data_IF_431275351098
#
_entry.id   IF_431275351098
#
_cell.length_a   1.000
_cell.length_b   1.000
_cell.length_c   1.000
_cell.angle_alpha   90.00
_cell.angle_beta   90.00
_cell.angle_gamma   90.00
#
_symmetry.space_group_name_H-M   'P 1'
#
loop_
_entity.id
_entity.type
_entity.pdbx_description
1 polymer ?
#
# COMPACT_ATOMS: atom_id res chain seq x y z
N UNK A 1 -19.22 -3.55 20.10
CA UNK A 1 -18.25 -3.27 19.94
C UNK A 1 -18.17 -3.07 18.52
N UNK A 2 -18.08 -1.68 17.63
CA UNK A 2 -18.15 -1.69 16.62
C UNK A 2 -16.92 -1.77 16.07
N UNK A 3 -16.17 -2.66 15.46
CA UNK A 3 -15.00 -2.56 14.83
C UNK A 3 -14.87 -1.88 13.63
N UNK A 4 -14.14 -1.07 13.77
CA UNK A 4 -13.52 0.28 12.89
C UNK A 4 -12.87 -0.44 12.00
N UNK A 5 -12.85 -0.89 10.27
CA UNK A 5 -12.00 -1.23 9.36
C UNK A 5 -11.10 -0.10 8.77
N UNK A 6 -10.11 0.17 8.36
CA UNK A 6 -9.42 1.70 7.86
C UNK A 6 -8.57 0.76 6.23
N UNK A 7 -9.53 1.28 5.42
CA UNK A 7 -8.59 1.24 4.07
C UNK A 7 -7.27 2.30 3.96
N UNK A 8 -6.26 2.82 3.60
CA UNK A 8 -5.32 3.68 3.44
C UNK A 8 -5.56 3.03 1.75
N UNK A 9 -6.48 3.87 0.90
CA UNK A 9 -5.93 3.94 -0.45
C UNK A 9 -5.17 5.46 -0.75
N UNK A 10 -4.42 4.95 -1.54
CA UNK A 10 -3.40 6.29 -1.97
C UNK A 10 -4.00 7.44 -2.23
N UNK A 11 -4.61 8.44 -1.44
CA UNK A 11 -4.90 9.20 -2.06
C UNK A 11 -3.42 10.42 -2.33
N UNK A 12 -3.11 10.42 -3.67
CA UNK A 12 -2.41 11.46 -4.40
C UNK A 12 -2.92 12.76 -3.94
N UNK A 13 -2.10 13.49 -3.53
CA UNK A 13 -1.85 14.92 -3.38
C UNK A 13 -2.55 15.49 -4.17
N UNK A 14 -3.95 15.72 -4.36
CA UNK A 14 -3.78 16.75 -5.14
C UNK A 14 -5.32 18.06 -4.22
N UNK A 15 -4.70 19.24 -4.46
CA UNK A 15 -5.83 20.10 -3.50
C UNK A 15 -7.36 19.87 -4.03
N UNK A 16 -8.10 18.96 -4.42
CA UNK A 16 -9.23 18.86 -4.84
C UNK A 16 -9.83 17.19 -4.18
N UNK A 17 -9.46 17.66 -2.95
CA UNK A 17 -10.25 16.17 -2.62
C UNK A 17 -11.64 15.22 -2.56
N UNK A 18 -11.89 16.75 -3.09
CA UNK A 18 -13.72 16.52 -2.69
C UNK A 18 -14.15 15.91 -4.02
N UNK A 19 -13.83 16.34 -5.06
CA UNK A 19 -14.59 15.82 -6.33
C UNK A 19 -14.25 14.50 -6.47
N UNK A 20 -13.15 14.22 -6.62
CA UNK A 20 -12.74 12.42 -6.72
C UNK A 20 -12.88 11.51 -6.22
N UNK A 21 -13.45 12.13 -4.84
CA UNK A 21 -14.26 11.00 -3.63
C UNK A 21 -15.25 11.07 -3.57
N UNK A 22 -16.31 12.07 -3.49
CA UNK A 22 -17.79 12.34 -4.23
C UNK A 22 -18.28 10.94 -3.93
N UNK A 23 -18.27 10.25 -4.73
CA UNK A 23 -18.56 8.61 -5.40
C UNK A 23 -18.66 7.61 -3.97
N UNK A 24 -17.61 8.18 -3.00
CA UNK A 24 -17.87 7.21 -1.82
C UNK A 24 -18.39 7.36 -0.72
N UNK A 25 -19.02 9.33 -0.80
CA UNK A 25 -20.06 9.92 0.25
C UNK A 25 -21.34 9.11 -0.39
N UNK A 26 -21.49 8.47 -1.48
CA UNK A 26 -22.86 7.85 -1.99
C UNK A 26 -23.12 6.61 -1.97
N UNK A 27 -21.96 5.79 -1.10
CA UNK A 27 -22.48 4.18 -0.75
C UNK A 27 -23.16 4.34 0.26
N UNK A 28 -23.93 2.99 0.34
CA UNK A 28 -25.15 2.72 1.55
C UNK A 28 -24.34 3.18 3.00
N UNK A 29 -24.51 3.81 4.06
CA UNK A 29 -24.35 3.69 5.33
C UNK A 29 -22.69 4.71 5.58
N UNK A 30 -22.49 5.41 4.07
CA UNK A 30 -21.15 5.88 3.95
C UNK A 30 -21.47 7.51 5.37
N UNK A 31 -22.39 8.00 5.24
CA UNK A 31 -22.67 9.22 5.99
C UNK A 31 -22.26 8.60 7.68
N UNK A 32 -22.33 6.92 8.19
CA UNK A 32 -22.37 6.78 9.47
C UNK A 32 -21.04 5.94 9.60
N UNK A 33 -20.71 5.25 8.55
CA UNK A 33 -19.63 4.24 8.51
C UNK A 33 -18.10 4.66 8.18
N UNK A 34 -18.24 5.59 6.54
CA UNK A 34 -16.61 6.24 6.62
C UNK A 34 -16.54 7.22 6.97
N UNK A 35 -15.15 7.63 7.32
CA UNK A 35 -14.39 8.95 7.93
C UNK A 35 -13.58 8.89 6.21
N UNK A 36 -13.23 10.09 5.97
CA UNK A 36 -12.26 10.51 4.67
C UNK A 36 -11.05 11.63 5.55
N UNK A 37 -10.23 11.02 5.53
CA UNK A 37 -8.69 11.38 6.14
C UNK A 37 -7.73 12.05 4.84
N UNK A 38 -6.99 13.08 5.23
CA UNK A 38 -6.17 13.57 4.38
C UNK A 38 -4.61 12.79 5.13
N UNK A 39 -4.37 12.02 4.37
CA UNK A 39 -3.22 11.29 4.65
C UNK A 39 -1.65 11.21 3.76
N UNK A 40 -0.64 11.42 3.95
CA UNK A 40 0.28 11.21 3.07
C UNK A 40 1.41 9.91 3.54
N UNK A 41 1.77 9.00 2.85
CA UNK A 41 2.64 7.87 3.46
C UNK A 41 3.64 8.53 3.71
N UNK A 42 4.28 9.48 3.18
CA UNK A 42 5.60 10.35 4.37
C UNK A 42 5.56 11.24 5.41
N UNK A 43 4.39 11.35 5.17
CA UNK A 43 3.74 11.84 6.44
C UNK A 43 2.96 11.00 7.61
N UNK A 44 4.37 11.10 8.82
CA UNK A 44 3.79 9.98 9.89
C UNK A 44 2.83 10.37 10.83
N UNK A 45 2.53 11.55 10.91
CA UNK A 45 1.60 11.90 12.03
C UNK A 45 -0.09 12.39 11.48
N UNK A 46 0.14 12.47 10.16
CA UNK A 46 -1.07 11.72 9.31
C UNK A 46 -1.67 10.63 9.27
N UNK A 47 -0.75 9.62 9.38
CA UNK A 47 -1.55 8.42 9.28
C UNK A 47 -1.61 8.02 10.85
N UNK A 48 -0.61 8.29 11.89
CA UNK A 48 -1.04 8.04 13.40
C UNK A 48 -2.81 8.86 13.65
N UNK A 49 -2.57 9.77 12.88
CA UNK A 49 -4.42 10.49 13.14
C UNK A 49 -5.48 9.81 12.29
N UNK A 50 -4.88 9.37 11.41
CA UNK A 50 -5.83 8.62 10.44
C UNK A 50 -6.33 7.15 10.86
N UNK A 51 -4.94 6.00 11.32
CA UNK A 51 -5.27 4.97 11.88
C UNK A 51 -5.82 5.19 13.36
N UNK A 52 -6.19 6.01 13.80
CA UNK A 52 -6.01 6.05 15.79
C UNK A 52 -7.40 5.55 15.90
N UNK A 53 -7.91 3.78 16.77
CA UNK A 53 -8.47 3.66 17.08
C UNK A 53 -9.35 2.94 15.95
N UNK A 54 -8.39 2.15 15.06
CA UNK A 54 -8.67 0.93 14.16
C UNK A 54 -8.59 -0.19 14.62
N UNK A 55 -9.14 -1.15 14.63
CA UNK A 55 -8.41 -2.63 14.45
C UNK A 55 -7.85 -3.18 13.71
N UNK A 56 -8.25 -3.18 12.43
CA UNK A 56 -7.19 -3.53 11.18
C UNK A 56 -7.35 -2.13 10.31
N UNK A 57 -6.18 -2.43 9.84
CA UNK A 57 -5.32 -1.17 8.73
C UNK A 57 -5.29 -2.07 7.23
N UNK A 58 -5.99 -2.08 6.50
CA UNK A 58 -5.60 -2.55 5.33
C UNK A 58 -4.76 -1.31 3.99
N UNK A 59 -3.56 -1.79 3.84
CA UNK A 59 -2.60 -0.87 3.43
C UNK A 59 -2.63 -1.64 1.81
N UNK A 60 -3.12 -0.69 1.52
CA UNK A 60 -3.45 -0.63 -0.14
C UNK A 60 -2.84 0.39 -0.85
N UNK A 61 -1.72 0.75 -0.38
CA UNK A 61 -1.23 2.30 -0.82
C UNK A 61 -0.38 2.18 -1.45
N UNK A 62 0.56 2.58 -2.62
CA UNK A 62 1.57 2.51 -2.98
C UNK A 62 1.77 3.34 -4.01
N UNK A 63 3.45 3.92 -4.59
CA UNK A 63 3.74 4.29 -5.84
C UNK A 63 2.95 3.42 -6.88
N UNK A 64 2.20 3.73 -7.95
CA UNK A 64 1.89 3.06 -9.58
C UNK A 64 2.80 3.89 -10.34
N UNK A 65 3.48 3.13 -11.23
CA UNK A 65 4.43 3.12 -12.27
C UNK A 65 3.28 3.95 -13.11
N UNK A 66 4.08 5.38 -14.09
CA UNK A 66 3.94 5.59 -15.19
C UNK A 66 4.32 5.06 -16.27
N UNK A 67 4.41 4.93 -17.46
CA UNK A 67 4.48 3.95 -18.53
C UNK A 67 6.18 3.85 -18.58
N UNK A 68 6.88 4.67 -18.01
CA UNK A 68 8.28 4.64 -18.06
C UNK A 68 8.71 5.62 -16.88
N UNK A 69 10.08 5.42 -15.90
CA UNK A 69 10.44 5.64 -14.26
C UNK A 69 12.16 6.03 -14.83
N UNK A 70 12.08 7.12 -14.92
CA UNK A 70 13.59 7.78 -14.98
C UNK A 70 14.32 6.83 -13.74
N UNK A 71 13.90 7.28 -12.55
CA UNK A 71 14.98 6.41 -11.63
C UNK A 71 13.91 5.88 -10.60
N UNK A 72 13.70 4.40 -10.76
CA UNK A 72 12.83 3.81 -10.09
C UNK A 72 12.80 3.66 -8.75
N UNK A 73 14.10 3.68 -8.50
CA UNK A 73 14.63 3.85 -6.47
C UNK A 73 14.37 4.46 -5.91
N UNK A 74 13.72 6.21 -6.60
CA UNK A 74 13.99 7.58 -6.13
C UNK A 74 12.60 7.63 -6.34
N UNK A 75 11.83 7.38 -7.37
CA UNK A 75 10.12 7.20 -7.36
C UNK A 75 9.51 6.51 -7.20
N UNK A 76 9.80 5.23 -7.34
CA UNK A 76 8.95 4.51 -6.76
C UNK A 76 9.28 3.16 -5.27
N UNK A 77 10.47 2.39 -5.47
CA UNK A 77 11.34 1.38 -4.54
C UNK A 77 11.26 2.62 -3.54
N UNK A 78 11.68 3.38 -2.99
CA UNK A 78 11.64 4.00 -1.90
C UNK A 78 10.62 4.70 -1.05
N UNK A 79 9.82 5.35 -1.80
CA UNK A 79 8.53 5.76 -1.53
C UNK A 79 7.77 4.31 -0.96
N UNK A 80 7.98 3.18 -1.87
CA UNK A 80 7.25 1.94 -1.08
C UNK A 80 7.50 1.66 -0.01
N UNK A 81 8.52 1.47 0.09
CA UNK A 81 9.29 1.06 1.17
C UNK A 81 9.20 1.91 2.85
N UNK A 82 9.58 3.40 2.44
CA UNK A 82 9.25 4.27 3.62
C UNK A 82 7.71 4.14 3.55
N UNK A 83 6.93 4.61 3.05
CA UNK A 83 5.33 4.74 2.92
C UNK A 83 4.88 3.36 3.92
N UNK A 84 5.30 1.91 3.29
CA UNK A 84 4.74 0.98 4.37
C UNK A 84 5.41 0.76 5.45
N UNK A 85 6.75 1.14 5.90
CA UNK A 85 7.27 1.29 7.15
C UNK A 85 6.38 2.44 8.02
N UNK A 86 6.53 3.41 7.66
CA UNK A 86 5.63 4.70 8.66
C UNK A 86 3.93 3.93 8.51
N UNK A 87 3.45 3.43 7.90
CA UNK A 87 2.10 2.60 8.12
C UNK A 87 2.38 1.83 9.36
N UNK A 88 3.26 0.78 9.26
CA UNK A 88 3.53 -0.27 10.07
C UNK A 88 4.03 0.58 11.14
N UNK A 89 4.59 1.35 11.69
CA UNK A 89 5.01 1.53 12.75
C UNK A 89 3.92 2.56 13.71
N UNK A 90 2.77 3.37 12.45
CA UNK A 90 1.75 4.04 13.10
C UNK A 90 0.89 3.12 13.60
N UNK A 91 0.69 1.68 12.92
CA UNK A 91 0.06 0.67 13.48
C UNK A 91 0.20 0.00 15.06
N UNK A 92 1.49 0.29 14.88
CA UNK A 92 2.35 -0.08 16.13
C UNK A 92 2.12 0.65 17.52
N UNK A 93 2.14 2.27 17.10
CA UNK A 93 2.26 2.83 17.99
C UNK A 93 0.39 3.19 19.13
N UNK A 94 -0.62 2.97 17.83
CA UNK A 94 -1.74 2.92 18.42
C UNK A 94 -2.18 1.71 18.64
N UNK A 95 -1.37 0.81 19.10
CA UNK A 95 -2.17 -0.92 18.79
C UNK A 95 -2.82 -1.34 18.17
N UNK A 96 -2.70 -1.22 16.62
CA UNK A 96 -3.54 -1.98 15.79
C UNK A 96 -3.69 -3.62 15.48
N UNK A 97 -4.84 -3.96 16.04
CA UNK A 97 -4.54 -5.40 15.99
C UNK A 97 -4.39 -6.33 14.75
N UNK A 98 -4.20 -5.94 13.84
CA UNK A 98 -4.10 -7.07 12.25
C UNK A 98 -3.80 -5.58 11.12
N UNK A 99 -2.55 -5.77 10.18
CA UNK A 99 -2.52 -5.30 9.47
C UNK A 99 -2.69 -6.44 8.28
N UNK A 100 -3.50 -5.43 7.14
CA UNK A 100 -3.39 -6.64 5.54
C UNK A 100 -2.41 -5.97 4.79
N UNK A 101 -1.60 -6.42 3.93
CA UNK A 101 -1.14 -5.54 3.33
C UNK A 101 -1.27 -6.40 1.52
N UNK A 102 -1.17 -5.17 0.65
CA UNK A 102 -1.83 -5.65 -0.59
C UNK A 102 0.01 -5.67 -1.47
N UNK A 103 0.26 -7.28 -1.71
CA UNK A 103 0.96 -7.18 -2.72
C UNK A 103 1.42 -7.78 -3.43
N UNK A 104 1.78 -8.19 -4.76
CA UNK A 104 1.57 -9.06 -6.32
C UNK A 104 2.36 -10.30 -6.50
N UNK A 105 1.56 -10.12 -7.50
CA UNK A 105 2.17 -11.68 -8.24
C UNK A 105 3.79 -11.23 -8.65
N UNK A 106 4.59 -9.81 -8.82
CA UNK A 106 5.37 -9.37 -9.25
C UNK A 106 6.42 -9.68 -8.41
N UNK A 107 5.82 -9.61 -6.88
CA UNK A 107 6.67 -10.51 -5.41
C UNK A 107 6.99 -11.74 -5.54
N UNK A 108 6.55 -12.29 -6.59
CA UNK A 108 7.15 -14.19 -6.09
C UNK A 108 7.46 -14.57 -7.43
N UNK A 109 7.26 -14.05 -8.65
CA UNK A 109 6.99 -14.21 -10.22
C UNK A 109 8.58 -14.71 -11.22
N UNK A 110 9.84 -13.38 -10.17
CA UNK A 110 10.60 -13.43 -11.07
C UNK A 110 11.99 -13.92 -10.82
N UNK A 111 11.42 -15.41 -11.01
CA UNK A 111 12.91 -16.29 -10.62
C UNK A 111 13.42 -16.82 -11.17
N UNK A 112 14.98 -16.51 -11.48
CA UNK A 112 15.81 -17.08 -12.46
C UNK A 112 15.95 -18.63 -12.59
N UNK A 113 15.98 -19.09 -13.30
CA UNK A 113 15.63 -20.96 -13.14
C UNK A 113 14.98 -21.18 -12.11
N UNK A 114 13.54 -20.82 -12.29
CA UNK A 114 12.38 -21.17 -11.64
C UNK A 114 12.03 -22.77 -11.68
N UNK A 115 12.16 -23.87 -10.56
CA UNK A 115 11.78 -25.06 -10.41
C UNK A 115 10.48 -25.31 -11.72
N UNK A 116 10.72 -25.93 -12.30
CA UNK A 116 9.24 -26.76 -12.67
C UNK A 116 8.60 -27.55 -12.37
N UNK A 117 9.42 -28.55 -11.67
CA UNK A 117 8.51 -29.70 -10.66
C UNK A 117 7.68 -29.61 -9.73
N UNK A 118 7.40 -28.41 -9.94
CA UNK A 118 5.87 -27.95 -8.82
C UNK A 118 5.35 -26.44 -8.99
N UNK A 119 4.09 -26.56 -9.23
CA UNK A 119 3.21 -25.21 -9.43
C UNK A 119 3.88 -23.64 -8.31
N UNK A 120 3.58 -22.59 -8.63
CA UNK A 120 4.12 -21.53 -7.94
C UNK A 120 2.84 -21.51 -6.61
N UNK A 121 3.76 -21.39 -5.24
CA UNK A 121 3.19 -21.18 -4.11
C UNK A 121 3.58 -19.79 -3.27
N UNK A 122 3.06 -19.71 -2.02
CA UNK A 122 3.70 -19.07 -1.24
C UNK A 122 5.02 -18.52 -0.81
N UNK A 123 5.86 -20.14 -1.06
CA UNK A 123 7.10 -20.05 -0.75
C UNK A 123 8.37 -19.35 -1.73
N UNK A 124 7.37 -19.24 -2.73
CA UNK A 124 8.76 -18.77 -3.77
C UNK A 124 8.65 -17.09 -3.81
N UNK A 125 9.94 -16.73 -3.90
CA UNK A 125 10.89 -15.03 -3.89
C UNK A 125 11.11 -14.49 -5.30
N UNK A 126 10.52 -13.61 -5.80
CA UNK A 126 11.48 -12.92 -6.94
C UNK A 126 12.62 -12.69 -6.34
N UNK A 127 13.64 -12.83 -7.17
CA UNK A 127 14.94 -12.40 -7.02
C UNK A 127 15.34 -11.05 -7.66
N UNK A 128 16.11 -10.42 -6.27
CA UNK A 128 16.34 -8.95 -6.14
C UNK A 128 17.16 -8.21 -7.68
N UNK A 129 17.92 -9.06 -7.87
CA UNK A 129 19.27 -9.18 -8.53
C UNK A 129 18.80 -9.13 -9.96
N UNK A 130 17.95 -10.03 -10.39
CA UNK A 130 17.48 -10.38 -11.69
C UNK A 130 16.17 -8.88 -12.14
N UNK A 131 15.42 -8.76 -10.88
CA UNK A 131 14.36 -7.99 -11.01
C UNK A 131 15.24 -6.19 -11.35
N UNK A 132 16.20 -6.36 -10.48
CA UNK A 132 17.13 -5.00 -11.30
C UNK A 132 17.58 -4.66 -12.05
N UNK A 133 18.04 -5.92 -12.62
CA UNK A 133 18.82 -5.86 -14.16
C UNK A 133 17.80 -5.74 -15.15
N UNK A 134 16.46 -6.45 -14.85
CA UNK A 134 15.72 -6.48 -16.25
C UNK A 134 14.87 -5.08 -15.69
N UNK A 135 15.07 -3.97 -14.95
CA UNK A 135 14.35 -3.01 -14.82
C UNK A 135 12.49 -3.26 -14.54
N UNK A 136 12.21 -4.27 -13.67
CA UNK A 136 11.08 -5.10 -13.20
C UNK A 136 11.13 -3.42 -11.81
N UNK A 137 9.94 -2.70 -12.48
CA UNK A 137 10.11 -1.43 -11.14
C UNK A 137 8.65 -1.86 -11.04
N UNK A 138 7.67 -2.83 -11.41
CA UNK A 138 6.08 -3.05 -10.61
C UNK A 138 6.71 -4.29 -9.39
N UNK A 139 7.73 -4.22 -8.67
CA UNK A 139 7.83 -5.40 -7.23
C UNK A 139 7.12 -4.21 -6.21
N UNK A 140 6.38 -2.85 -6.53
CA UNK A 140 5.84 -2.19 -5.67
C UNK A 140 3.81 -2.41 -5.63
N UNK A 141 3.30 -3.23 -4.66
CA UNK A 141 2.15 -3.76 -4.79
C UNK A 141 2.26 -5.31 -5.82
#
# INVERSE_FOLDING_TARGET
MVSKAFALQKLHCSRHLDEKNEHLKKLEKASEKLKLFKADLLDYQSLCAAIAGCDCVFHTASPVPPTSVPDPEVELIKPAVDGTLNVLKACCEVNVKKVVYVSSGAAVAFIPNRPQDRPMDETFWSDQEFCRSNNVSDIGI
#
